data_IF_575169091583
#
_entry.id   IF_575169091583
#
_cell.length_a   1.000
_cell.length_b   1.000
_cell.length_c   1.000
_cell.angle_alpha   90.00
_cell.angle_beta   90.00
_cell.angle_gamma   90.00
#
_symmetry.space_group_name_H-M   'P 1'
#
loop_
_entity.id
_entity.type
_entity.pdbx_description
1 polymer ?
#
# COMPACT_ATOMS: atom_id res chain seq x y z
N UNK A 1 -11.29 7.10 16.58
CA UNK A 1 -11.43 7.82 15.98
C UNK A 1 -11.55 7.56 14.88
N UNK A 2 -12.72 8.39 13.78
CA UNK A 2 -12.85 8.02 12.34
C UNK A 2 -12.08 8.88 11.72
N UNK A 3 -10.98 8.27 11.66
CA UNK A 3 -9.60 9.03 10.71
C UNK A 3 -8.25 8.37 11.20
N UNK A 4 -7.13 9.01 11.01
CA UNK A 4 -5.69 8.73 11.15
C UNK A 4 -5.69 9.91 11.99
N UNK A 5 -4.73 9.82 12.94
CA UNK A 5 -3.51 10.74 13.53
C UNK A 5 -2.57 10.40 13.05
N UNK A 6 -0.95 11.58 12.46
CA UNK A 6 0.02 11.37 12.89
C UNK A 6 0.49 12.21 13.35
N UNK A 7 1.56 11.71 14.76
CA UNK A 7 2.62 11.96 15.48
C UNK A 7 4.05 12.65 15.48
N UNK A 8 4.01 14.09 15.34
CA UNK A 8 5.32 14.59 15.42
C UNK A 8 5.76 14.17 16.47
N UNK A 9 7.49 13.99 17.01
CA UNK A 9 8.20 13.78 17.79
C UNK A 9 9.61 14.58 17.64
N UNK A 10 9.62 15.32 16.55
CA UNK A 10 11.02 16.51 16.42
C UNK A 10 10.54 17.73 15.66
N UNK A 11 11.22 18.40 15.21
CA UNK A 11 10.82 19.81 14.23
C UNK A 11 11.08 19.61 13.22
N UNK A 12 11.76 18.24 12.66
CA UNK A 12 11.74 17.68 11.34
C UNK A 12 10.69 17.09 11.28
N UNK A 13 10.14 16.25 11.73
CA UNK A 13 8.46 15.15 11.40
C UNK A 13 7.73 16.15 11.60
N UNK A 14 7.67 17.46 11.90
CA UNK A 14 6.75 18.29 12.39
C UNK A 14 6.38 19.21 11.18
N UNK A 15 7.44 19.58 10.70
CA UNK A 15 7.77 20.56 9.55
C UNK A 15 7.34 19.38 8.12
N UNK A 16 7.52 18.18 8.41
CA UNK A 16 6.68 17.19 7.09
C UNK A 16 5.50 17.07 7.01
N UNK A 17 4.68 16.99 8.22
CA UNK A 17 3.64 17.10 8.35
C UNK A 17 2.48 18.42 8.33
N UNK A 18 3.47 19.65 8.40
CA UNK A 18 3.27 20.39 7.90
C UNK A 18 2.64 20.63 6.42
N UNK A 19 3.61 20.29 5.72
CA UNK A 19 3.97 19.84 4.08
C UNK A 19 2.92 18.78 3.67
N UNK A 20 2.65 17.95 4.46
CA UNK A 20 1.45 16.79 4.28
C UNK A 20 0.19 17.43 4.00
N UNK A 21 0.27 18.08 5.02
CA UNK A 21 -1.62 18.64 5.11
C UNK A 21 -1.45 19.98 4.46
N UNK A 22 -0.65 20.47 4.01
CA UNK A 22 -0.32 21.58 2.83
C UNK A 22 -1.34 20.91 1.60
N UNK A 23 -0.76 19.87 1.51
CA UNK A 23 -0.30 18.65 0.18
C UNK A 23 -1.95 18.82 -0.41
N UNK A 24 -2.40 17.92 0.86
CA UNK A 24 -3.71 17.28 1.15
C UNK A 24 -4.64 18.42 0.92
N UNK A 25 -4.86 19.50 1.61
CA UNK A 25 -5.65 20.91 1.15
C UNK A 25 -5.58 21.57 0.17
N UNK A 26 -4.09 21.35 -1.05
CA UNK A 26 -4.20 21.48 -2.30
C UNK A 26 -5.26 20.39 -3.22
N UNK A 27 -5.07 19.48 -2.78
CA UNK A 27 -6.35 18.37 -3.42
C UNK A 27 -7.49 18.08 -2.60
N UNK A 28 -8.12 19.09 -2.01
CA UNK A 28 -9.62 19.30 -1.35
C UNK A 28 -9.39 18.25 -0.47
N UNK A 29 -8.85 17.41 0.28
CA UNK A 29 -8.64 16.27 1.18
C UNK A 29 -8.66 17.18 2.82
N UNK A 30 -9.70 16.67 3.32
CA UNK A 30 -10.07 17.46 4.67
C UNK A 30 -8.83 16.67 5.88
N UNK A 31 -8.37 17.67 5.88
CA UNK A 31 -6.95 17.58 7.14
C UNK A 31 -6.36 18.63 8.09
N UNK A 32 -6.20 18.64 9.13
CA UNK A 32 -5.89 19.19 9.95
C UNK A 32 -4.81 19.55 10.66
N UNK A 33 -4.22 20.39 11.39
CA UNK A 33 -2.72 20.25 11.98
C UNK A 33 -3.35 20.56 13.54
N UNK A 34 -2.75 19.02 14.40
CA UNK A 34 -2.86 19.55 15.77
C UNK A 34 -1.64 20.07 16.72
N UNK A 35 -1.83 20.70 17.76
CA UNK A 35 -1.25 21.11 18.60
C UNK A 35 -0.98 19.87 19.52
N UNK A 36 0.24 19.60 19.97
CA UNK A 36 0.80 18.14 20.65
C UNK A 36 -0.44 18.38 22.10
N UNK A 37 -1.44 19.18 22.72
CA UNK A 37 -2.15 19.37 23.35
C UNK A 37 -3.41 18.51 22.97
N UNK A 38 -3.93 18.89 21.56
CA UNK A 38 -4.74 18.34 21.13
C UNK A 38 -4.49 16.41 20.56
N UNK A 39 -2.93 16.33 20.35
CA UNK A 39 -2.98 15.01 19.95
C UNK A 39 -3.20 14.23 21.34
N UNK A 40 -2.26 14.83 22.36
CA UNK A 40 -2.91 13.95 23.70
C UNK A 40 -3.80 13.65 24.05
N UNK A 41 -5.07 14.44 23.54
CA UNK A 41 -6.15 14.39 23.72
C UNK A 41 -7.23 13.10 23.20
N UNK A 42 -6.85 13.05 22.20
CA UNK A 42 -6.75 11.86 21.02
C UNK A 42 -6.20 11.21 21.60
N UNK A 43 -4.87 10.84 21.64
CA UNK A 43 -4.37 9.72 21.98
C UNK A 43 -3.57 9.74 22.85
N UNK A 44 -3.99 9.53 24.53
CA UNK A 44 -3.73 9.76 25.79
C UNK A 44 -2.28 8.61 25.93
N UNK A 45 -2.16 7.89 25.32
CA UNK A 45 -1.33 6.55 25.82
C UNK A 45 0.32 7.09 24.90
N UNK A 46 0.25 8.40 24.23
CA UNK A 46 1.04 8.86 23.54
C UNK A 46 2.33 9.36 24.55
N UNK A 47 3.40 9.11 24.48
CA UNK A 47 4.64 9.17 25.05
C UNK A 47 4.65 11.09 25.52
N UNK A 48 5.66 11.80 26.10
CA UNK A 48 5.46 13.11 26.56
C UNK A 48 6.65 14.10 25.33
N UNK A 49 7.46 13.41 24.59
CA UNK A 49 8.00 13.54 23.31
C UNK A 49 7.39 13.92 22.30
N UNK A 50 5.96 13.67 22.14
CA UNK A 50 5.35 14.03 20.99
C UNK A 50 5.21 15.80 21.31
N UNK A 51 5.35 16.81 19.81
CA UNK A 51 5.13 17.87 19.82
C UNK A 51 4.57 18.60 18.96
N UNK A 52 3.65 17.69 18.05
CA UNK A 52 2.73 18.27 16.88
C UNK A 52 1.75 16.85 16.43
N UNK A 53 0.91 17.44 15.60
CA UNK A 53 0.46 15.76 15.01
C UNK A 53 -0.73 16.79 13.33
N UNK A 54 -1.03 15.58 12.82
CA UNK A 54 -1.70 16.02 11.95
C UNK A 54 -3.43 14.62 11.98
N UNK A 55 -4.70 15.20 11.44
CA UNK A 55 -5.39 14.53 11.89
C UNK A 55 -6.11 14.98 10.30
N UNK A 56 -6.57 13.44 9.84
CA UNK A 56 -6.73 12.88 8.29
C UNK A 56 -8.23 12.23 8.72
N UNK A 57 -9.62 12.91 8.90
CA UNK A 57 -10.53 11.96 8.91
C UNK A 57 -10.98 11.10 7.57
N UNK A 58 -10.96 11.51 6.74
CA UNK A 58 -11.26 10.84 5.14
C UNK A 58 -10.30 9.58 5.49
N UNK A 59 -9.21 9.27 6.13
CA UNK A 59 -8.22 7.97 6.17
C UNK A 59 -8.93 7.38 6.93
N UNK A 60 -8.54 5.70 6.70
CA UNK A 60 -8.54 5.08 7.80
C UNK A 60 -7.75 3.56 7.11
N UNK A 61 -8.30 2.49 8.39
CA UNK A 61 -7.04 1.28 8.21
C UNK A 61 -8.13 0.22 7.55
N UNK A 62 -7.05 -0.64 6.49
CA UNK A 62 -8.72 -1.60 6.17
C UNK A 62 -7.82 -3.00 6.81
N UNK A 63 -8.38 -3.69 7.00
CA UNK A 63 -7.84 -5.37 7.07
C UNK A 63 -7.29 -5.73 5.57
N UNK A 64 -6.35 -5.89 4.93
CA UNK A 64 -5.90 -6.33 3.82
C UNK A 64 -6.37 -7.47 3.47
N UNK A 65 -5.93 -8.49 4.54
CA UNK A 65 -6.55 -9.98 3.65
C UNK A 65 -8.02 -10.01 3.91
N UNK A 66 -9.20 -9.04 4.39
CA UNK A 66 -10.31 -9.22 4.20
C UNK A 66 -10.79 -8.43 3.06
N UNK A 67 -10.01 -7.15 2.51
CA UNK A 67 -10.00 -6.48 1.56
C UNK A 67 -10.04 -7.75 -0.14
N UNK A 68 -8.69 -8.40 0.44
CA UNK A 68 -8.21 -9.29 -0.53
C UNK A 68 -9.45 -10.65 -1.24
N UNK A 69 -9.76 -10.97 0.11
CA UNK A 69 -11.09 -12.18 0.00
C UNK A 69 -12.05 -11.06 -0.50
N UNK A 70 -12.13 -10.02 -0.45
CA UNK A 70 -13.62 -9.13 -1.26
C UNK A 70 -12.98 -9.34 -3.03
N UNK A 71 -12.29 -8.92 -2.47
CA UNK A 71 -11.97 -8.72 -4.28
C UNK A 71 -11.59 -9.90 -5.28
N UNK A 72 -10.96 -10.76 -4.43
CA UNK A 72 -11.23 -12.32 -5.13
C UNK A 72 -12.61 -12.57 -5.45
N UNK A 73 -13.35 -12.55 -4.37
CA UNK A 73 -15.24 -12.90 -4.88
C UNK A 73 -15.80 -12.03 -5.64
N UNK A 74 -15.22 -10.93 -5.85
CA UNK A 74 -15.77 -9.86 -6.40
C UNK A 74 -15.67 -10.15 -8.18
N UNK A 75 -14.08 -10.67 -7.91
CA UNK A 75 -13.82 -10.87 -9.67
C UNK A 75 -14.17 -12.71 -9.52
N UNK A 76 -14.60 -13.73 -8.87
CA UNK A 76 -15.34 -14.38 -9.60
C UNK A 76 -16.35 -14.46 -10.26
N UNK A 77 -17.39 -13.68 -9.08
CA UNK A 77 -18.54 -13.08 -9.38
C UNK A 77 -18.87 -12.71 -10.57
N UNK A 78 -17.83 -12.00 -11.36
CA UNK A 78 -17.72 -11.68 -12.38
C UNK A 78 -17.41 -12.29 -13.59
N UNK A 79 -17.07 -13.35 -13.34
CA UNK A 79 -16.40 -14.48 -14.66
C UNK A 79 -15.24 -14.51 -14.65
N UNK A 80 -14.20 -13.62 -13.89
CA UNK A 80 -12.58 -13.56 -14.14
C UNK A 80 -12.23 -15.17 -13.60
N UNK A 81 -11.48 -15.76 -14.71
CA UNK A 81 -10.25 -17.01 -14.22
C UNK A 81 -9.32 -16.12 -13.69
N UNK A 82 -8.87 -16.93 -12.15
CA UNK A 82 -8.04 -16.53 -11.28
C UNK A 82 -7.02 -18.34 -10.77
N UNK A 83 -5.93 -18.68 -11.82
CA UNK A 83 -5.02 -18.85 -11.42
C UNK A 83 -4.14 -18.82 -10.18
N UNK A 84 -4.57 -19.59 -9.28
CA UNK A 84 -3.55 -19.98 -8.36
C UNK A 84 -2.49 -20.65 -8.52
N UNK A 85 -1.26 -20.69 -8.03
CA UNK A 85 -0.20 -21.43 -8.01
C UNK A 85 0.23 -21.66 -9.90
N UNK A 86 0.16 -20.61 -10.37
CA UNK A 86 0.63 -20.77 -12.03
C UNK A 86 2.15 -21.24 -11.96
N UNK A 87 3.29 -21.18 -10.58
CA UNK A 87 4.47 -21.68 -10.35
C UNK A 87 4.97 -20.11 -11.29
N UNK A 88 5.98 -20.93 -11.88
CA UNK A 88 7.33 -19.56 -12.88
C UNK A 88 6.39 -19.14 -13.81
N UNK A 89 6.42 -17.56 -13.87
CA UNK A 89 5.89 -16.83 -14.70
C UNK A 89 6.75 -16.22 -16.05
N UNK A 90 6.93 -16.21 -17.07
CA UNK A 90 7.25 -15.53 -18.17
C UNK A 90 6.34 -14.88 -19.33
N UNK A 91 6.98 -13.88 -19.68
CA UNK A 91 6.36 -12.76 -20.63
C UNK A 91 6.51 -13.72 -21.67
N UNK A 92 5.73 -13.90 -22.93
CA UNK A 92 6.22 -13.98 -24.23
C UNK A 92 5.71 -13.27 -25.12
N UNK A 93 6.80 -12.05 -25.87
CA UNK A 93 6.58 -11.41 -26.76
C UNK A 93 7.40 -11.72 -28.09
N UNK A 94 6.69 -11.33 -29.09
CA UNK A 94 7.56 -10.64 -30.44
C UNK A 94 8.25 -9.36 -30.47
N UNK A 95 8.58 -9.01 -31.38
CA UNK A 95 9.38 -7.76 -31.52
C UNK A 95 8.36 -6.38 -31.63
N UNK A 96 7.09 -6.91 -31.76
CA UNK A 96 6.10 -5.89 -31.30
C UNK A 96 5.11 -6.14 -30.54
N UNK A 97 4.58 -7.13 -30.52
CA UNK A 97 3.50 -7.33 -29.22
C UNK A 97 3.81 -8.08 -28.17
N UNK A 98 3.06 -8.33 -26.88
CA UNK A 98 2.88 -9.32 -26.48
C UNK A 98 2.32 -10.28 -27.10
N UNK A 99 2.62 -11.73 -26.56
CA UNK A 99 1.85 -12.63 -27.37
C UNK A 99 1.06 -13.48 -25.95
N UNK A 100 1.77 -13.72 -24.83
CA UNK A 100 0.72 -13.82 -23.86
C UNK A 100 2.13 -14.29 -22.22
N UNK A 101 1.21 -15.31 -21.56
CA UNK A 101 2.00 -15.73 -20.23
C UNK A 101 2.66 -17.47 -20.36
N UNK A 102 3.52 -17.76 -20.51
CA UNK A 102 3.96 -18.70 -20.14
C UNK A 102 3.95 -18.85 -18.27
N UNK A 103 3.71 -20.03 -18.29
CA UNK A 103 3.01 -20.61 -16.57
C UNK A 103 3.99 -21.95 -16.87
N UNK A 104 3.96 -22.43 -15.55
CA UNK A 104 4.33 -23.58 -15.36
C UNK A 104 3.24 -25.12 -15.45
N UNK A 105 1.71 -24.30 -15.72
CA UNK A 105 0.69 -25.11 -15.97
C UNK A 105 0.25 -24.87 -17.65
N UNK A 106 1.21 -24.26 -18.60
CA UNK A 106 1.16 -23.93 -19.77
C UNK A 106 1.17 -22.51 -20.20
N UNK A 107 1.25 -22.51 -21.50
CA UNK A 107 0.98 -21.26 -22.14
C UNK A 107 -0.32 -20.50 -21.93
N UNK A 108 -0.82 -19.16 -21.72
CA UNK A 108 -2.19 -18.59 -21.70
C UNK A 108 -1.97 -17.42 -22.78
N UNK A 109 -2.49 -17.57 -23.75
CA UNK A 109 -2.10 -16.30 -24.91
C UNK A 109 -2.96 -14.81 -24.54
N UNK A 110 -2.60 -14.37 -24.67
CA UNK A 110 -3.14 -12.65 -24.23
C UNK A 110 -2.82 -11.90 -24.95
N UNK A 111 -3.47 -10.83 -25.11
CA UNK A 111 -3.13 -9.16 -26.89
C UNK A 111 -2.51 -8.49 -25.45
N UNK A 112 -2.82 -8.43 -24.29
CA UNK A 112 -2.24 -7.70 -23.36
C UNK A 112 -1.90 -7.85 -22.01
N UNK A 113 -0.84 -7.41 -21.21
CA UNK A 113 -0.32 -8.62 -20.21
C UNK A 113 -0.11 -7.16 -18.84
N UNK A 114 -0.55 -6.98 -18.04
CA UNK A 114 -0.41 -5.93 -17.07
C UNK A 114 0.45 -6.38 -16.03
N UNK A 115 1.80 -6.27 -15.72
CA UNK A 115 2.74 -6.65 -14.27
C UNK A 115 1.85 -5.84 -13.54
N UNK A 116 1.01 -6.72 -12.33
CA UNK A 116 0.94 -6.59 -11.13
C UNK A 116 1.54 -7.05 -9.54
N UNK A 117 2.89 -7.52 -10.39
CA UNK A 117 3.85 -8.58 -9.47
C UNK A 117 4.45 -7.83 -8.19
N UNK A 118 3.78 -6.78 -8.11
CA UNK A 118 4.43 -5.64 -7.02
C UNK A 118 5.34 -5.74 -6.81
N UNK A 119 6.38 -5.92 -5.63
CA UNK A 119 7.97 -6.12 -5.42
C UNK A 119 8.62 -7.34 -6.55
N UNK A 120 8.12 -8.25 -6.56
CA UNK A 120 9.04 -8.51 -7.63
C UNK A 120 8.47 -8.28 -9.18
N UNK A 121 7.73 -7.03 -9.77
CA UNK A 121 7.70 -6.88 -10.58
C UNK A 121 9.07 -6.68 -11.85
N UNK A 122 9.84 -5.87 -11.13
CA UNK A 122 11.58 -5.98 -12.47
C UNK A 122 12.37 -7.06 -12.46
N UNK A 123 11.85 -8.35 -11.65
CA UNK A 123 11.99 -9.68 -11.86
C UNK A 123 11.19 -10.91 -12.71
N UNK A 124 10.00 -10.10 -13.53
CA UNK A 124 9.79 -11.34 -14.24
C UNK A 124 10.51 -11.55 -15.75
N UNK A 125 10.32 -12.70 -15.67
CA UNK A 125 11.51 -13.19 -17.43
C UNK A 125 10.90 -13.24 -17.99
N UNK A 126 11.17 -12.53 -19.31
CA UNK A 126 10.95 -12.56 -20.79
C UNK A 126 9.88 -10.79 -21.13
N UNK A 127 10.54 -10.06 -19.62
CA UNK A 127 9.85 -8.92 -20.14
C UNK A 127 11.15 -8.16 -20.91
N UNK A 128 11.29 -7.20 -21.91
CA UNK A 128 12.30 -6.81 -22.58
C UNK A 128 12.68 -5.82 -21.74
N UNK A 129 14.08 -5.36 -21.84
CA UNK A 129 15.18 -4.37 -20.73
C UNK A 129 14.42 -3.32 -20.85
N UNK A 130 14.04 -2.62 -22.41
CA UNK A 130 13.43 -1.23 -22.09
C UNK A 130 12.14 -1.38 -21.69
N UNK A 131 11.24 -2.30 -21.45
CA UNK A 131 10.28 -2.14 -20.57
C UNK A 131 10.26 -3.03 -19.33
N UNK A 132 11.11 -3.12 -18.68
CA UNK A 132 11.35 -3.79 -17.60
C UNK A 132 11.26 -2.50 -16.58
N UNK A 133 10.44 -2.48 -15.24
CA UNK A 133 10.52 -1.17 -14.15
C UNK A 133 11.55 -1.55 -13.17
N UNK A 134 11.62 -0.99 -12.80
CA UNK A 134 13.06 -0.30 -11.37
C UNK A 134 12.60 -0.73 -10.56
N UNK A 135 12.30 -2.00 -10.15
CA UNK A 135 11.45 -2.50 -8.83
C UNK A 135 12.37 -3.29 -7.73
N UNK A 136 13.25 -3.17 -6.79
CA UNK A 136 13.80 -3.71 -5.90
C UNK A 136 12.64 -4.02 -4.59
N UNK A 137 12.74 -5.49 -4.38
CA UNK A 137 12.69 -5.75 -3.49
C UNK A 137 13.12 -4.98 -2.07
N UNK A 138 12.39 -4.81 -1.08
CA UNK A 138 13.03 -3.99 0.45
C UNK A 138 12.60 -4.64 1.87
N UNK A 139 13.02 -5.60 2.75
CA UNK A 139 12.63 -6.08 4.00
C UNK A 139 11.90 -4.69 4.68
N UNK A 140 10.92 -4.70 5.09
CA UNK A 140 10.23 -4.39 5.99
C UNK A 140 10.28 -5.00 7.56
N UNK A 141 9.61 -4.23 8.63
CA UNK A 141 9.52 -4.94 9.71
C UNK A 141 8.05 -4.58 10.73
N UNK A 142 7.57 -5.49 10.92
CA UNK A 142 6.05 -4.78 11.68
C UNK A 142 5.65 -5.82 13.14
N UNK A 143 5.87 -4.92 13.81
CA UNK A 143 5.41 -5.67 15.47
C UNK A 143 3.76 -6.04 15.88
N UNK A 144 3.39 -6.99 16.29
CA UNK A 144 2.02 -7.08 16.64
C UNK A 144 2.16 -7.10 18.52
N UNK A 145 1.59 -6.31 19.07
CA UNK A 145 1.91 -5.87 20.89
C UNK A 145 0.46 -6.05 21.30
N UNK A 146 0.31 -6.54 22.30
CA UNK A 146 -0.60 -6.29 23.01
C UNK A 146 -0.81 -5.03 23.96
N UNK A 147 -1.63 -4.37 23.91
CA UNK A 147 -1.57 -3.14 24.44
C UNK A 147 -1.92 -3.41 26.65
N UNK A 148 -0.88 -2.56 26.74
CA UNK A 148 -1.09 -2.40 28.50
C UNK A 148 -2.47 -2.64 28.93
N UNK A 149 -2.60 -3.51 30.06
CA UNK A 149 -3.85 -3.06 31.00
C UNK A 149 -4.59 -1.84 31.44
N UNK A 150 -3.21 -1.65 31.64
CA UNK A 150 -3.69 0.15 32.41
C UNK A 150 -4.28 1.22 31.35
N UNK A 151 -4.04 0.78 29.80
CA UNK A 151 -4.62 1.79 28.96
C UNK A 151 -6.12 1.63 28.78
N UNK A 152 -6.81 0.76 28.96
CA UNK A 152 -8.19 0.13 28.56
C UNK A 152 -9.25 1.28 29.71
#
# INVERSE_FOLDING_TARGET
LDGIVEAAFDRDQAARLDAHVAALEVRSVPARRLTRDEVRALEPALGPSVVSGAFTPSEGAVDNRRLGRALHAACLARGVRIDERAGEIAIEADTRRVLGVRTSNGFVPARAVVNAAGAWAGMLAGVPDHARVAVVPSKGQMLALAMPRALH
#
